data_IF_408525338424
#
_entry.id   IF_408525338424
#
_cell.length_a   1.000
_cell.length_b   1.000
_cell.length_c   1.000
_cell.angle_alpha   90.00
_cell.angle_beta   90.00
_cell.angle_gamma   90.00
#
_symmetry.space_group_name_H-M   'P 1'
#
loop_
_entity.id
_entity.type
_entity.pdbx_description
1 polymer ?
#
# COMPACT_ATOMS: atom_id res chain seq x y z
N UNK A 1 39.21 37.01 9.47
CA UNK A 1 38.99 36.00 7.76
C UNK A 1 39.06 34.89 8.22
N UNK A 2 37.93 34.03 8.38
CA UNK A 2 38.32 32.84 8.29
C UNK A 2 36.25 32.70 7.99
N UNK A 3 35.65 32.49 6.95
CA UNK A 3 34.73 31.93 6.74
C UNK A 3 34.38 30.44 7.10
N UNK A 4 33.22 29.92 7.75
CA UNK A 4 32.45 28.57 8.03
C UNK A 4 31.55 28.60 7.06
N UNK A 5 31.74 27.91 5.76
CA UNK A 5 30.77 27.14 5.03
C UNK A 5 29.83 26.83 5.78
N UNK A 6 28.49 26.71 5.81
CA UNK A 6 27.74 26.28 6.88
C UNK A 6 26.96 25.52 5.45
N UNK A 7 27.30 24.50 5.06
CA UNK A 7 26.82 23.44 3.98
C UNK A 7 25.52 22.56 4.88
N UNK A 8 24.03 23.54 4.34
CA UNK A 8 23.26 22.54 4.53
C UNK A 8 22.90 21.34 4.05
N UNK A 9 23.16 20.53 4.92
CA UNK A 9 23.08 18.94 4.84
C UNK A 9 21.58 18.79 4.01
N UNK A 10 22.24 18.57 2.68
CA UNK A 10 20.68 17.94 1.89
C UNK A 10 20.48 16.38 2.44
N UNK A 11 19.14 16.49 2.99
CA UNK A 11 18.92 14.86 3.17
C UNK A 11 19.02 13.81 2.52
N UNK A 12 20.24 13.23 2.24
CA UNK A 12 20.26 12.11 1.45
C UNK A 12 19.08 10.63 1.87
N UNK A 13 18.19 10.64 1.18
CA UNK A 13 17.16 9.47 1.18
C UNK A 13 18.21 8.56 1.19
N UNK A 14 18.57 7.60 1.60
CA UNK A 14 19.07 5.92 1.73
C UNK A 14 18.44 5.51 0.44
N UNK A 15 19.68 4.97 -0.54
CA UNK A 15 18.85 4.54 -1.82
C UNK A 15 18.93 2.58 -1.18
N UNK A 16 18.19 2.23 -1.33
CA UNK A 16 17.81 0.65 -0.71
C UNK A 16 18.56 -0.39 -1.29
N UNK A 17 19.53 -0.80 -0.33
CA UNK A 17 20.50 -1.70 -0.77
C UNK A 17 19.53 -3.32 -0.72
N UNK A 18 19.66 -4.13 -1.97
CA UNK A 18 19.22 -5.61 -1.70
C UNK A 18 19.51 -6.50 -0.48
N UNK A 19 18.96 -6.16 0.40
CA UNK A 19 19.08 -7.43 1.21
C UNK A 19 18.22 -8.44 1.26
N UNK A 20 18.88 -9.44 0.95
CA UNK A 20 17.85 -10.66 1.29
C UNK A 20 17.81 -11.42 2.28
N UNK A 21 17.26 -10.88 3.28
CA UNK A 21 17.04 -11.31 4.31
C UNK A 21 14.93 -11.10 4.51
N UNK A 22 15.11 -12.55 4.78
CA UNK A 22 13.39 -12.82 4.91
C UNK A 22 12.75 -12.20 6.24
N UNK A 23 12.70 -10.79 6.13
CA UNK A 23 12.24 -9.75 7.36
C UNK A 23 10.53 -10.33 6.79
N UNK A 24 10.52 -10.50 8.04
CA UNK A 24 8.95 -10.85 8.16
C UNK A 24 8.22 -9.01 7.84
N UNK A 25 7.57 -8.97 6.88
CA UNK A 25 7.05 -7.33 6.76
C UNK A 25 6.34 -7.34 7.63
N UNK A 26 6.74 -6.36 8.87
CA UNK A 26 6.05 -5.72 9.98
C UNK A 26 4.61 -5.09 9.55
N UNK A 27 3.71 -5.27 9.58
CA UNK A 27 2.43 -4.55 9.26
C UNK A 27 2.43 -3.18 9.99
N UNK A 28 3.20 -2.25 9.35
CA UNK A 28 2.96 -0.58 9.86
C UNK A 28 1.74 -0.31 9.85
N UNK A 29 1.55 0.98 10.63
CA UNK A 29 0.13 1.47 10.88
C UNK A 29 0.09 1.95 9.47
N UNK A 30 -1.42 2.13 8.89
CA UNK A 30 -1.94 2.89 7.23
C UNK A 30 -1.90 4.22 7.46
N UNK A 31 -1.07 5.06 6.87
CA UNK A 31 -2.15 6.38 7.19
C UNK A 31 -3.54 6.57 6.66
N UNK A 32 -3.54 7.71 7.80
CA UNK A 32 -5.72 7.88 7.19
C UNK A 32 -5.93 7.77 5.56
N UNK A 33 -4.76 8.32 4.89
CA UNK A 33 -5.16 8.79 3.43
C UNK A 33 -5.37 7.23 2.71
N UNK A 34 -4.64 6.54 2.54
CA UNK A 34 -4.24 5.32 2.56
C UNK A 34 -5.24 4.03 2.67
N UNK A 35 -6.26 4.68 4.30
CA UNK A 35 -7.32 3.85 4.51
C UNK A 35 -8.70 3.94 4.05
N UNK A 36 -8.65 5.88 3.49
CA UNK A 36 -9.22 6.08 2.88
C UNK A 36 -9.87 5.75 1.12
N UNK A 37 -8.41 5.84 0.80
CA UNK A 37 -8.53 4.85 -0.52
C UNK A 37 -8.96 3.57 -0.71
N UNK A 38 -8.43 2.56 0.69
CA UNK A 38 -8.61 1.79 0.14
C UNK A 38 -10.49 1.42 0.56
N UNK A 39 -10.61 2.29 1.68
CA UNK A 39 -12.68 1.79 1.84
C UNK A 39 -13.51 2.23 0.49
N UNK A 40 -12.76 3.49 -0.41
CA UNK A 40 -13.42 3.78 -1.12
C UNK A 40 -13.66 2.72 -2.55
N UNK A 41 -12.65 1.83 -2.74
CA UNK A 41 -12.12 0.59 -3.80
C UNK A 41 -13.20 -0.65 -3.20
N UNK A 42 -13.00 -0.90 -1.86
CA UNK A 42 -14.02 -1.55 -1.61
C UNK A 42 -15.47 -1.07 -1.62
N UNK A 43 -15.97 -0.08 -1.51
CA UNK A 43 -17.14 0.71 -1.62
C UNK A 43 -17.66 0.47 -3.43
N UNK A 44 -16.67 0.62 -3.76
CA UNK A 44 -17.06 0.68 -5.43
C UNK A 44 -17.13 -0.78 -6.34
N UNK A 45 -16.32 -1.90 -5.57
CA UNK A 45 -15.89 -3.01 -6.19
C UNK A 45 -17.04 -3.89 -5.77
N UNK A 46 -17.63 -4.09 -4.03
CA UNK A 46 -18.03 -4.52 -3.60
C UNK A 46 -19.39 -4.13 -3.79
N UNK A 47 -20.31 -3.24 -4.07
CA UNK A 47 -21.65 -2.57 -3.80
C UNK A 47 -22.00 -2.79 -5.33
N UNK A 48 -21.11 -3.20 -6.05
CA UNK A 48 -21.62 -3.35 -7.45
C UNK A 48 -22.11 -4.58 -7.71
N UNK A 49 -23.84 -4.29 -7.52
CA UNK A 49 -24.38 -5.33 -7.52
C UNK A 49 -25.11 -6.29 -8.52
N UNK A 50 -24.57 -5.53 -9.63
CA UNK A 50 -24.78 -6.49 -10.94
C UNK A 50 -24.16 -7.53 -11.29
N UNK A 51 -23.33 -8.29 -9.72
CA UNK A 51 -23.04 -9.87 -10.41
C UNK A 51 -23.49 -10.21 -9.67
N UNK A 52 -24.20 -11.57 -10.61
CA UNK A 52 -25.14 -12.07 -9.89
C UNK A 52 -24.49 -13.38 -9.12
N UNK A 53 -25.50 -14.00 -7.92
CA UNK A 53 -25.19 -14.96 -6.80
C UNK A 53 -23.27 -15.45 -7.39
N UNK A 54 -22.94 -15.43 -6.22
CA UNK A 54 -21.29 -15.75 -6.46
C UNK A 54 -21.02 -17.07 -6.59
N UNK A 55 -20.17 -17.22 -8.12
CA UNK A 55 -20.43 -18.88 -8.07
C UNK A 55 -18.78 -19.49 -7.63
N UNK A 56 -17.98 -18.03 -6.95
CA UNK A 56 -17.18 -18.14 -6.45
C UNK A 56 -16.72 -17.26 -4.97
N UNK A 57 -17.27 -17.34 -4.07
CA UNK A 57 -17.11 -16.02 -3.20
C UNK A 57 -15.72 -15.57 -3.17
N UNK A 58 -14.71 -16.66 -3.00
CA UNK A 58 -12.93 -16.74 -3.04
C UNK A 58 -12.45 -15.21 -4.10
N UNK A 59 -13.26 -15.97 -4.85
CA UNK A 59 -12.89 -15.04 -6.25
C UNK A 59 -13.17 -13.49 -6.21
N UNK A 60 -14.02 -13.10 -5.77
CA UNK A 60 -14.58 -11.93 -5.89
C UNK A 60 -13.54 -10.92 -4.80
N UNK A 61 -13.46 -11.88 -3.90
CA UNK A 61 -13.01 -11.35 -2.54
C UNK A 61 -11.36 -10.66 -3.10
N UNK A 62 -11.02 -11.98 -3.87
CA UNK A 62 -9.68 -11.90 -4.20
C UNK A 62 -9.04 -10.88 -5.12
N UNK A 63 -10.15 -10.73 -6.06
CA UNK A 63 -10.32 -9.29 -7.14
C UNK A 63 -9.64 -7.75 -6.83
N UNK A 64 -11.24 -7.82 -5.63
CA UNK A 64 -11.31 -6.23 -4.82
C UNK A 64 -9.94 -6.15 -4.11
N UNK A 65 -8.87 -7.31 -3.23
CA UNK A 65 -8.03 -7.18 -2.74
C UNK A 65 -6.71 -7.10 -3.70
N UNK A 66 -6.41 -7.31 -4.85
CA UNK A 66 -5.64 -7.03 -5.73
C UNK A 66 -5.96 -5.98 -6.29
N UNK A 67 -7.36 -4.94 -6.38
CA UNK A 67 -7.27 -3.62 -7.03
C UNK A 67 -7.28 -2.86 -6.04
N UNK A 68 -7.39 -3.07 -4.85
CA UNK A 68 -6.58 -2.20 -3.73
C UNK A 68 -4.88 -2.25 -3.52
N UNK A 69 -4.22 -3.04 -3.79
CA UNK A 69 -3.26 -3.27 -3.77
C UNK A 69 -2.29 -2.55 -4.83
N UNK A 70 -2.97 -2.42 -6.37
CA UNK A 70 -2.41 -1.85 -7.52
C UNK A 70 -2.80 -0.28 -6.99
N UNK A 71 -3.89 -0.39 -6.29
CA UNK A 71 -3.90 1.26 -6.38
C UNK A 71 -3.11 1.86 -5.16
N UNK A 72 -2.60 0.83 -3.99
CA UNK A 72 -2.16 2.02 -3.31
C UNK A 72 -0.43 2.06 -4.11
N UNK A 73 0.20 0.93 -4.62
CA UNK A 73 0.90 0.99 -5.18
C UNK A 73 1.46 2.10 -6.72
N UNK A 74 0.26 1.96 -7.33
CA UNK A 74 -0.31 2.98 -8.13
C UNK A 74 0.21 4.85 -7.31
N UNK A 75 -0.83 5.26 -6.52
CA UNK A 75 -0.84 6.11 -5.75
C UNK A 75 -0.24 6.54 -4.63
N UNK A 76 0.50 6.04 -3.79
CA UNK A 76 1.52 6.60 -2.84
C UNK A 76 2.84 5.41 -3.05
N UNK A 77 3.14 4.38 -3.80
CA UNK A 77 3.67 3.90 -4.18
C UNK A 77 4.42 2.90 -3.20
N UNK A 78 3.30 2.81 -2.40
CA UNK A 78 3.62 1.77 -1.12
C UNK A 78 3.05 0.26 -1.57
N UNK A 79 4.44 -0.61 -1.49
CA UNK A 79 3.90 -2.02 -1.28
C UNK A 79 3.56 -2.71 -0.07
N UNK A 80 2.13 -3.19 -0.42
CA UNK A 80 1.31 -3.97 0.68
C UNK A 80 1.10 -5.19 0.24
N UNK A 81 1.09 -6.44 1.31
CA UNK A 81 0.61 -7.48 1.43
C UNK A 81 -0.95 -7.77 1.06
N UNK A 82 -1.53 -8.52 0.30
CA UNK A 82 -2.99 -8.92 0.09
C UNK A 82 -3.02 -9.42 1.67
N UNK A 83 -2.22 -10.15 2.34
CA UNK A 83 -2.58 -10.81 3.61
C UNK A 83 -2.56 -9.46 4.97
N UNK A 84 -2.16 -9.00 4.37
CA UNK A 84 -2.14 -7.42 5.46
C UNK A 84 -3.47 -6.53 5.73
N UNK A 85 -3.95 -6.33 4.31
CA UNK A 85 -4.95 -5.92 3.88
C UNK A 85 -6.29 -6.41 4.58
N UNK A 86 -6.44 -7.59 4.17
CA UNK A 86 -6.96 -8.68 4.95
C UNK A 86 -7.23 -8.44 6.46
N UNK A 87 -6.38 -8.06 7.18
CA UNK A 87 -6.64 -7.77 8.66
C UNK A 87 -6.95 -6.61 9.09
N UNK A 88 -7.56 -5.63 8.37
CA UNK A 88 -7.83 -3.92 8.43
C UNK A 88 -9.12 -4.20 8.29
#
# INVERSE_FOLDING_TARGET
MAERLSETSVEESPEPQPFRSRRRYKATYMAFEEMVEMVSILRREDYDANKGPYTRPNMRKDKIMSSVVTALEQKFGIKRAKEQLRKR
#
